data_IF_213121873830
#
_entry.id   IF_213121873830
#
_cell.length_a   1.000
_cell.length_b   1.000
_cell.length_c   1.000
_cell.angle_alpha   90.00
_cell.angle_beta   90.00
_cell.angle_gamma   90.00
#
_symmetry.space_group_name_H-M   'P 1'
#
loop_
_entity.id
_entity.type
_entity.pdbx_description
1 polymer ?
#
# COMPACT_ATOMS: atom_id res chain seq x y z
N UNK A 1 27.24 18.04 -41.47
CA UNK A 1 27.20 17.26 -42.39
C UNK A 1 28.41 16.70 -43.00
N UNK A 2 29.38 15.59 -43.29
CA UNK A 2 29.13 14.17 -42.87
C UNK A 2 30.42 13.83 -42.19
N UNK A 3 30.05 12.76 -41.89
CA UNK A 3 31.61 11.52 -42.13
C UNK A 3 32.61 11.70 -42.68
N UNK A 4 33.95 10.71 -42.42
CA UNK A 4 34.47 9.74 -42.87
C UNK A 4 36.30 10.05 -42.79
N UNK A 5 37.33 9.54 -41.27
CA UNK A 5 37.39 8.42 -41.83
C UNK A 5 39.12 8.09 -41.84
N UNK A 6 39.97 6.93 -41.45
CA UNK A 6 41.17 7.17 -41.72
C UNK A 6 41.98 6.53 -42.79
N UNK A 7 43.28 6.45 -42.96
CA UNK A 7 43.77 5.09 -43.04
C UNK A 7 45.24 4.90 -42.19
N UNK A 8 45.30 4.02 -41.88
CA UNK A 8 46.75 3.50 -40.93
C UNK A 8 47.80 2.69 -41.96
N UNK A 9 48.68 3.24 -41.97
CA UNK A 9 50.35 2.54 -42.52
C UNK A 9 50.67 1.19 -41.60
N UNK A 10 51.61 0.46 -42.23
CA UNK A 10 51.65 -1.29 -42.33
C UNK A 10 52.95 -0.82 -41.22
N UNK A 11 53.62 -1.82 -40.66
CA UNK A 11 55.25 -2.31 -39.89
C UNK A 11 56.04 -2.87 -40.76
N UNK A 12 57.09 -2.64 -39.70
CA UNK A 12 58.70 -3.91 -40.88
C UNK A 12 58.73 -4.64 -39.61
N UNK A 13 59.79 -5.81 -39.97
CA UNK A 13 59.85 -7.05 -39.55
C UNK A 13 61.43 -7.57 -40.65
N UNK A 14 62.30 -8.15 -39.39
CA UNK A 14 62.33 -8.61 -37.61
C UNK A 14 63.89 -8.50 -37.23
N UNK A 15 64.55 -9.50 -36.59
CA UNK A 15 64.87 -10.25 -36.55
C UNK A 15 65.55 -10.87 -34.90
N UNK A 16 65.82 -12.12 -34.79
CA UNK A 16 66.54 -12.68 -34.18
C UNK A 16 67.39 -12.65 -32.88
N UNK A 17 67.52 -13.30 -31.94
CA UNK A 17 68.74 -13.79 -31.07
C UNK A 17 67.81 -14.98 -30.77
N UNK A 18 68.75 -16.07 -29.68
CA UNK A 18 68.30 -17.40 -29.76
C UNK A 18 69.15 -18.00 -29.12
N UNK A 19 68.16 -18.81 -27.95
CA UNK A 19 68.20 -20.07 -26.94
C UNK A 19 69.32 -19.55 -25.71
N UNK A 20 69.11 -20.06 -24.35
CA UNK A 20 68.84 -21.66 -24.54
C UNK A 20 67.60 -22.13 -23.95
N UNK A 21 67.33 -23.47 -23.63
CA UNK A 21 65.75 -24.41 -23.36
C UNK A 21 65.84 -24.31 -22.10
N UNK A 22 64.82 -24.08 -21.24
CA UNK A 22 64.59 -24.81 -19.93
C UNK A 22 63.08 -25.30 -19.85
N UNK A 23 63.65 -26.93 -19.16
CA UNK A 23 62.52 -27.99 -19.53
C UNK A 23 61.89 -27.90 -18.02
N UNK A 24 60.28 -27.59 -17.74
CA UNK A 24 59.90 -27.39 -16.79
C UNK A 24 58.58 -27.98 -17.27
N UNK A 25 58.01 -29.19 -16.32
CA UNK A 25 56.53 -29.99 -16.78
C UNK A 25 55.18 -29.09 -17.05
N UNK A 26 54.30 -29.51 -17.50
CA UNK A 26 53.11 -29.22 -17.89
C UNK A 26 52.52 -30.21 -16.55
N UNK A 27 51.96 -29.90 -15.60
CA UNK A 27 51.39 -30.03 -14.32
C UNK A 27 49.68 -29.89 -15.07
N UNK A 28 48.94 -30.74 -15.58
CA UNK A 28 47.67 -30.46 -15.84
C UNK A 28 46.94 -30.48 -14.31
N UNK A 29 46.41 -29.06 -14.35
CA UNK A 29 45.69 -29.57 -12.61
C UNK A 29 44.43 -30.14 -12.79
N UNK A 30 44.43 -31.51 -11.83
CA UNK A 30 43.40 -32.00 -12.47
C UNK A 30 42.09 -31.53 -11.33
N UNK A 31 40.68 -31.59 -11.83
CA UNK A 31 39.82 -30.65 -11.00
C UNK A 31 39.27 -31.66 -10.36
N UNK A 32 39.55 -31.76 -8.92
CA UNK A 32 39.15 -32.46 -8.28
C UNK A 32 37.59 -32.22 -8.23
N UNK A 33 36.86 -33.77 -7.94
CA UNK A 33 35.57 -33.76 -8.08
C UNK A 33 35.24 -33.12 -6.57
N UNK A 34 34.39 -32.41 -6.38
CA UNK A 34 33.81 -32.50 -4.85
C UNK A 34 33.56 -33.29 -4.17
N UNK A 35 34.53 -33.39 -2.92
CA UNK A 35 33.67 -34.40 -1.90
C UNK A 35 32.18 -33.47 -1.38
N UNK A 36 31.89 -34.92 -1.00
CA UNK A 36 30.50 -34.84 -0.25
C UNK A 36 30.21 -33.57 0.84
N UNK A 37 30.88 -33.29 1.83
CA UNK A 37 30.99 -32.19 2.55
C UNK A 37 31.64 -30.81 2.07
N UNK A 38 32.12 -30.83 0.71
CA UNK A 38 31.92 -29.22 0.20
C UNK A 38 30.45 -29.28 -0.85
N UNK A 39 29.92 -29.97 -0.94
CA UNK A 39 28.64 -29.89 -1.62
C UNK A 39 27.13 -30.19 -0.48
N UNK A 40 27.87 -30.29 0.59
CA UNK A 40 27.28 -29.98 1.98
C UNK A 40 26.59 -28.59 2.02
N UNK A 41 28.19 -28.12 2.20
CA UNK A 41 28.15 -26.70 2.96
C UNK A 41 27.57 -26.15 1.68
N UNK A 42 27.68 -26.23 0.34
CA UNK A 42 26.87 -25.01 -0.93
C UNK A 42 25.51 -25.64 -0.89
N UNK A 43 25.19 -26.24 -0.55
CA UNK A 43 23.62 -27.13 -0.11
C UNK A 43 23.08 -26.12 1.11
N UNK A 44 23.17 -26.28 2.05
CA UNK A 44 23.48 -25.06 3.52
C UNK A 44 23.45 -23.56 2.92
N UNK A 45 24.29 -23.55 2.36
CA UNK A 45 24.40 -21.87 1.51
C UNK A 45 23.35 -21.67 1.04
N UNK A 46 22.81 -22.09 0.02
CA UNK A 46 21.52 -21.94 -0.76
C UNK A 46 20.07 -21.89 0.42
N UNK A 47 19.86 -22.97 1.61
CA UNK A 47 19.12 -23.44 2.48
C UNK A 47 18.88 -21.97 3.21
N UNK A 48 20.09 -20.89 3.48
CA UNK A 48 19.53 -20.03 4.24
C UNK A 48 20.13 -18.84 3.32
N UNK A 49 19.38 -18.21 1.95
CA UNK A 49 19.40 -17.01 1.06
C UNK A 49 18.63 -16.60 1.84
N UNK A 50 18.17 -15.51 2.41
CA UNK A 50 17.08 -14.59 3.45
C UNK A 50 16.01 -14.10 1.58
N UNK A 51 15.41 -14.55 1.80
CA UNK A 51 13.69 -14.22 1.04
C UNK A 51 13.65 -13.00 1.55
N UNK A 52 13.53 -11.84 0.66
CA UNK A 52 13.14 -11.05 0.99
C UNK A 52 11.91 -10.77 1.29
N UNK A 53 11.63 -10.40 2.64
CA UNK A 53 10.37 -10.24 3.00
C UNK A 53 9.48 -8.75 3.01
N UNK A 54 9.18 -8.55 1.70
CA UNK A 54 8.58 -7.01 1.63
C UNK A 54 7.30 -7.14 2.30
N UNK A 55 7.36 -6.31 3.59
CA UNK A 55 6.36 -6.64 4.62
C UNK A 55 5.34 -5.18 4.00
N UNK A 56 5.99 -4.47 3.05
CA UNK A 56 4.96 -3.75 2.42
C UNK A 56 4.65 -3.59 0.79
N UNK A 57 3.31 -3.52 0.54
CA UNK A 57 2.97 -4.13 -1.09
C UNK A 57 3.46 -3.03 -1.66
N UNK A 58 4.40 -1.64 -1.44
CA UNK A 58 4.92 -0.96 -2.45
C UNK A 58 6.04 -0.13 -1.13
N UNK A 59 7.19 -1.32 -1.38
CA UNK A 59 8.29 -0.66 -0.42
C UNK A 59 9.22 0.56 -1.14
N UNK A 60 8.68 1.24 -2.02
CA UNK A 60 9.13 2.32 -2.90
C UNK A 60 8.35 3.80 -2.87
N UNK A 61 7.25 3.10 -2.25
CA UNK A 61 6.37 4.37 -2.26
C UNK A 61 6.43 4.46 -0.87
N UNK A 62 6.96 6.23 -0.26
CA UNK A 62 6.37 6.77 1.62
C UNK A 62 5.33 7.37 1.12
N UNK A 63 3.97 7.10 1.62
CA UNK A 63 3.29 7.66 2.15
C UNK A 63 3.43 8.71 3.42
N UNK A 64 3.04 9.85 3.35
CA UNK A 64 3.78 10.65 4.51
C UNK A 64 2.23 10.81 5.58
N UNK A 65 2.38 10.77 7.01
CA UNK A 65 0.84 10.87 7.93
C UNK A 65 1.62 12.21 8.76
N UNK A 66 0.73 13.05 8.43
CA UNK A 66 1.32 14.46 8.89
C UNK A 66 0.54 14.15 11.12
N UNK A 67 1.52 14.95 11.80
CA UNK A 67 1.77 15.21 13.12
C UNK A 67 0.95 16.30 13.67
N UNK A 68 -0.18 16.51 13.73
CA UNK A 68 -0.81 17.60 14.88
C UNK A 68 0.08 18.15 15.72
N UNK A 69 0.21 19.40 15.88
CA UNK A 69 0.19 19.46 17.45
C UNK A 69 -1.28 19.86 18.40
N UNK A 70 -1.10 19.57 19.98
CA UNK A 70 -1.72 19.36 20.25
C UNK A 70 -2.79 20.43 21.09
N UNK A 71 -2.94 21.61 20.09
CA UNK A 71 -3.65 22.84 20.05
C UNK A 71 -3.91 22.93 18.92
N UNK A 72 -4.31 21.90 17.48
CA UNK A 72 -4.82 22.30 16.14
C UNK A 72 -4.66 20.56 16.09
N UNK A 73 -5.76 20.16 16.81
CA UNK A 73 -6.48 19.01 16.80
C UNK A 73 -7.33 19.08 15.60
N UNK A 74 -7.52 18.71 14.41
CA UNK A 74 -8.36 19.10 13.36
C UNK A 74 -9.82 18.40 13.56
N UNK A 75 -10.92 19.13 13.47
CA UNK A 75 -12.29 19.26 13.82
C UNK A 75 -12.80 17.16 12.75
N UNK A 76 -13.94 17.12 12.96
CA UNK A 76 -15.24 16.59 11.87
C UNK A 76 -16.39 17.25 11.57
N UNK A 77 -16.22 18.10 11.07
CA UNK A 77 -17.47 19.09 10.62
C UNK A 77 -17.70 19.32 8.91
N UNK A 78 -16.42 18.63 8.30
CA UNK A 78 -16.59 19.15 6.98
C UNK A 78 -15.84 19.71 6.32
N UNK A 79 -15.71 20.91 7.06
CA UNK A 79 -14.21 22.49 6.57
C UNK A 79 -13.33 21.50 6.97
N UNK A 80 -12.68 21.73 6.45
CA UNK A 80 -11.16 21.02 5.51
C UNK A 80 -10.09 22.41 6.15
N UNK A 81 -10.80 23.76 6.74
CA UNK A 81 -9.38 25.11 6.85
C UNK A 81 -8.31 24.20 7.40
N UNK A 82 -9.25 23.65 8.82
CA UNK A 82 -8.11 23.26 9.76
C UNK A 82 -7.00 22.45 9.59
N UNK A 83 -6.86 21.47 8.21
CA UNK A 83 -6.12 20.70 7.64
C UNK A 83 -5.24 21.78 6.89
N UNK A 84 -5.30 23.40 6.47
CA UNK A 84 -4.44 24.28 5.87
C UNK A 84 -2.81 24.30 6.37
N UNK A 85 -3.05 23.79 7.14
CA UNK A 85 -1.49 23.76 8.18
C UNK A 85 -0.33 22.55 7.46
N UNK A 86 -1.14 21.54 6.57
CA UNK A 86 -0.59 19.96 6.03
C UNK A 86 -0.12 20.01 4.76
N UNK A 87 1.22 20.35 4.60
CA UNK A 87 1.40 20.95 3.00
C UNK A 87 1.33 19.31 1.94
N UNK A 88 1.08 20.03 1.33
CA UNK A 88 0.37 18.79 -0.37
C UNK A 88 1.45 17.80 -0.58
N UNK A 89 2.71 18.00 -0.05
CA UNK A 89 3.60 16.91 -0.06
C UNK A 89 2.82 15.38 0.46
N UNK A 90 1.77 15.44 1.35
CA UNK A 90 1.35 14.82 2.20
C UNK A 90 0.33 13.79 2.13
N UNK A 91 -0.31 14.46 0.74
CA UNK A 91 -1.39 14.25 0.41
C UNK A 91 -1.08 12.96 -0.81
N UNK A 92 -1.90 11.87 -0.80
CA UNK A 92 -2.55 11.01 -1.86
C UNK A 92 -3.63 11.32 -2.79
N UNK A 93 -3.02 11.05 -3.92
CA UNK A 93 -3.59 11.90 -5.42
C UNK A 93 -4.41 10.64 -5.88
N UNK A 94 -4.78 11.08 -6.83
CA UNK A 94 -5.60 10.04 -7.89
C UNK A 94 -4.35 9.73 -8.90
N UNK A 95 -3.37 10.44 -9.07
CA UNK A 95 -1.73 9.70 -9.57
C UNK A 95 -1.37 8.54 -8.96
N UNK A 96 -1.44 8.15 -7.41
CA UNK A 96 -0.79 7.16 -6.75
C UNK A 96 -2.05 5.95 -6.98
N UNK A 97 -3.64 6.11 -7.37
CA UNK A 97 -3.94 4.92 -7.23
C UNK A 97 -4.22 4.17 -8.66
N UNK A 98 -4.54 3.51 -8.55
CA UNK A 98 -4.88 1.82 -9.72
C UNK A 98 -6.03 2.14 -10.12
N UNK A 99 -6.37 1.50 -11.38
CA UNK A 99 -7.66 1.12 -11.88
C UNK A 99 -7.99 -0.63 -11.73
N UNK A 100 -8.55 -0.93 -11.08
CA UNK A 100 -8.86 -1.98 -10.66
C UNK A 100 -9.61 -3.24 -11.95
N UNK A 101 -10.23 -2.37 -12.40
CA UNK A 101 -11.18 -2.72 -13.79
C UNK A 101 -10.15 -3.01 -14.78
N UNK A 102 -9.00 -1.87 -15.08
CA UNK A 102 -8.15 -1.94 -15.90
C UNK A 102 -6.48 -1.23 -15.43
N UNK A 103 -5.52 -2.40 -14.84
CA UNK A 103 -4.89 -1.78 -14.34
C UNK A 103 -3.50 -1.20 -15.33
N UNK A 104 -3.76 -1.41 -16.46
CA UNK A 104 -3.48 -0.16 -17.95
C UNK A 104 -3.57 1.04 -17.91
N UNK A 105 -4.97 1.09 -17.72
CA UNK A 105 -5.76 2.60 -17.47
C UNK A 105 -4.88 3.24 -16.43
N UNK A 106 -4.79 4.86 -16.42
CA UNK A 106 -4.54 5.66 -15.47
C UNK A 106 -5.71 6.00 -15.19
N UNK A 107 -6.00 6.28 -13.54
CA UNK A 107 -6.88 7.34 -13.56
C UNK A 107 -7.55 8.64 -14.26
N UNK A 108 -8.70 9.05 -14.57
CA UNK A 108 -8.71 10.33 -15.57
C UNK A 108 -9.37 11.45 -14.07
N UNK A 109 -8.68 12.36 -13.83
CA UNK A 109 -8.95 13.53 -13.03
C UNK A 109 -10.26 14.37 -13.51
N UNK A 110 -11.24 13.62 -15.16
CA UNK A 110 -12.21 14.50 -15.13
C UNK A 110 -13.36 13.49 -15.22
N UNK A 111 -12.81 12.23 -14.55
CA UNK A 111 -13.69 11.43 -14.27
C UNK A 111 -14.09 11.48 -12.42
N UNK A 112 -12.87 10.99 -12.02
CA UNK A 112 -12.50 11.19 -10.09
C UNK A 112 -11.57 11.77 -10.58
N UNK A 113 -11.45 12.88 -9.44
CA UNK A 113 -10.11 13.54 -8.71
C UNK A 113 -10.17 13.17 -7.20
N UNK A 114 -9.39 12.59 -6.35
CA UNK A 114 -9.29 12.74 -5.11
C UNK A 114 -7.76 13.03 -4.74
N UNK A 115 -7.97 13.40 -3.42
CA UNK A 115 -6.94 14.10 -2.41
C UNK A 115 -7.28 13.76 -1.47
N UNK A 116 -6.34 12.63 -0.59
CA UNK A 116 -6.92 12.05 1.03
C UNK A 116 -5.51 12.52 1.52
N UNK A 117 -5.98 13.03 2.78
CA UNK A 117 -4.62 13.85 3.81
C UNK A 117 -4.47 13.06 4.93
N UNK A 118 -3.85 12.15 5.36
CA UNK A 118 -3.86 11.22 6.76
C UNK A 118 -3.25 12.15 7.76
N UNK A 119 -3.70 12.26 9.10
CA UNK A 119 -2.82 12.98 10.28
C UNK A 119 -3.13 12.22 11.33
N UNK A 120 -2.21 12.28 12.62
CA UNK A 120 -2.23 11.68 14.12
C UNK A 120 -1.90 12.84 15.27
N UNK A 121 -2.29 12.87 15.80
CA UNK A 121 -2.02 13.52 17.37
C UNK A 121 -1.48 12.89 18.79
N UNK A 122 0.34 13.38 18.99
CA UNK A 122 0.60 12.76 19.83
C UNK A 122 0.04 12.72 21.41
N UNK A 123 -0.21 11.49 21.41
CA UNK A 123 -1.23 10.82 22.98
C UNK A 123 -2.65 10.26 22.69
N UNK A 124 -3.06 11.06 21.69
CA UNK A 124 -4.64 9.97 21.34
C UNK A 124 -4.44 8.71 20.66
N UNK A 125 -5.16 7.93 20.84
CA UNK A 125 -5.04 7.13 19.93
C UNK A 125 -6.31 6.85 18.90
N UNK A 126 -5.75 7.61 17.89
CA UNK A 126 -6.59 8.44 16.81
C UNK A 126 -6.23 8.40 15.34
N UNK A 127 -6.41 8.06 13.97
CA UNK A 127 -5.81 8.59 12.84
C UNK A 127 -6.98 9.09 12.32
N UNK A 128 -6.74 10.42 12.01
CA UNK A 128 -7.83 11.37 11.15
C UNK A 128 -7.59 11.56 9.73
N UNK A 129 -8.46 11.52 9.20
CA UNK A 129 -8.32 11.61 7.37
C UNK A 129 -9.56 12.90 7.22
N UNK A 130 -8.62 13.39 5.69
CA UNK A 130 -9.58 14.37 5.19
C UNK A 130 -9.18 13.45 3.86
N UNK A 131 -10.63 13.38 3.05
CA UNK A 131 -10.71 13.11 1.80
C UNK A 131 -11.48 14.21 1.29
N UNK A 132 -10.68 14.67 0.15
CA UNK A 132 -11.31 15.68 -0.68
C UNK A 132 -11.57 15.08 -2.45
N UNK A 133 -12.49 15.35 -2.51
CA UNK A 133 -13.18 14.84 -3.77
C UNK A 133 -13.79 15.57 -4.94
N UNK A 134 -13.74 15.24 -6.65
CA UNK A 134 -14.41 15.82 -7.67
C UNK A 134 -14.43 14.49 -8.22
N UNK A 135 -15.82 14.31 -8.46
CA UNK A 135 -17.01 13.32 -9.41
C UNK A 135 -17.68 14.22 -10.26
N UNK A 136 -17.38 13.11 -11.58
CA UNK A 136 -18.44 14.23 -12.87
C UNK A 136 -19.84 13.32 -12.68
N UNK A 137 -20.10 12.15 -11.42
CA UNK A 137 -21.44 11.81 -11.53
C UNK A 137 -21.09 10.98 -10.09
N UNK A 138 -22.15 11.28 -9.31
CA UNK A 138 -22.72 11.04 -7.79
C UNK A 138 -23.35 10.17 -7.37
N UNK A 139 -23.17 8.84 -7.31
CA UNK A 139 -24.45 8.00 -7.26
C UNK A 139 -24.46 7.76 -5.59
N UNK A 140 -25.42 7.78 -5.28
CA UNK A 140 -25.37 7.43 -3.66
C UNK A 140 -26.82 7.49 -3.23
N UNK A 141 -27.85 7.39 -4.23
CA UNK A 141 -29.28 7.19 -3.84
C UNK A 141 -29.75 6.24 -3.05
N UNK A 142 -28.72 5.17 -3.22
CA UNK A 142 -29.31 3.40 -2.38
C UNK A 142 -28.40 3.25 -1.23
N UNK A 143 -29.52 2.19 -0.50
CA UNK A 143 -28.64 2.11 0.67
C UNK A 143 -28.29 0.68 0.77
N UNK A 144 -27.50 -0.01 -0.20
CA UNK A 144 -26.93 -1.27 -0.29
C UNK A 144 -25.60 -1.09 -0.62
N UNK A 145 -24.34 -1.65 -0.99
CA UNK A 145 -23.14 -1.81 -1.04
C UNK A 145 -22.71 -0.52 -2.93
N UNK A 146 -23.41 -0.40 -3.49
CA UNK A 146 -23.68 -0.16 -4.67
C UNK A 146 -23.39 1.39 -5.04
N UNK A 147 -23.12 1.89 -4.16
CA UNK A 147 -22.84 3.61 -3.79
C UNK A 147 -21.41 3.81 -4.00
N UNK A 148 -21.09 5.26 -4.47
CA UNK A 148 -19.78 5.52 -4.03
C UNK A 148 -19.30 5.02 -3.14
N UNK A 149 -18.21 5.03 -3.03
CA UNK A 149 -17.88 4.60 -1.99
C UNK A 149 -15.80 4.95 -1.46
N UNK A 150 -15.63 5.57 -0.63
CA UNK A 150 -14.14 5.04 -0.16
C UNK A 150 -13.74 4.17 1.00
N UNK A 151 -12.99 3.52 0.49
CA UNK A 151 -12.32 2.48 1.45
C UNK A 151 -10.75 2.39 2.18
N UNK A 152 -10.85 2.31 3.34
CA UNK A 152 -9.95 1.87 3.82
C UNK A 152 -9.13 0.83 4.59
N UNK A 153 -8.14 0.53 5.01
CA UNK A 153 -8.21 -1.24 5.74
C UNK A 153 -6.25 0.01 6.33
N UNK A 154 -6.84 -0.34 7.69
CA UNK A 154 -5.71 -0.05 8.85
C UNK A 154 -5.48 -1.61 9.95
N UNK A 155 -4.19 -2.00 9.54
CA UNK A 155 -3.00 -2.76 10.35
C UNK A 155 -2.67 -2.16 11.46
N UNK A 156 -3.29 -2.24 13.15
CA UNK A 156 -2.72 -1.78 14.24
C UNK A 156 -1.25 -1.86 14.29
N UNK A 157 -1.16 -2.86 14.63
CA UNK A 157 -0.01 -3.37 14.93
C UNK A 157 1.19 -4.22 13.81
N UNK A 158 0.94 -3.50 12.47
CA UNK A 158 1.47 -3.94 11.00
C UNK A 158 2.11 -5.61 11.04
N UNK A 159 1.11 -6.39 11.84
CA UNK A 159 1.40 -7.58 11.45
C UNK A 159 1.20 -8.22 10.34
N UNK A 160 -0.11 -8.07 9.31
CA UNK A 160 -0.42 -8.29 7.96
C UNK A 160 -0.50 -9.28 7.55
N UNK A 161 -0.75 -9.96 6.26
CA UNK A 161 -1.20 -10.80 6.21
C UNK A 161 -2.43 -11.24 5.48
N UNK A 162 -3.35 -12.41 5.80
CA UNK A 162 -4.69 -12.55 5.02
C UNK A 162 -6.14 -11.40 6.07
N UNK A 163 -6.68 -10.89 5.43
CA UNK A 163 -7.34 -9.60 6.67
C UNK A 163 -8.90 -10.34 6.59
N UNK A 164 -9.15 -11.25 5.98
CA UNK A 164 -10.61 -11.53 5.58
C UNK A 164 -10.98 -12.96 5.45
N UNK A 165 -12.00 -13.41 5.93
CA UNK A 165 -12.48 -14.92 6.00
C UNK A 165 -11.77 -15.59 4.90
N UNK A 166 -12.49 -15.46 3.71
CA UNK A 166 -12.03 -15.76 2.55
C UNK A 166 -10.58 -16.22 2.01
N UNK A 167 -9.91 -15.32 2.80
CA UNK A 167 -8.90 -15.62 2.98
C UNK A 167 -7.71 -16.47 3.62
N UNK A 168 -8.17 -17.21 5.04
CA UNK A 168 -8.13 -17.43 6.40
C UNK A 168 -7.23 -18.98 5.98
N UNK A 169 -6.33 -18.75 6.35
CA UNK A 169 -5.07 -20.16 6.61
C UNK A 169 -5.64 -21.40 6.50
N UNK A 170 -7.10 -21.38 7.15
CA UNK A 170 -7.53 -22.85 7.73
C UNK A 170 -9.17 -22.62 7.04
N UNK A 171 -9.14 -22.20 6.04
CA UNK A 171 -10.48 -22.04 5.58
C UNK A 171 -11.27 -22.94 4.98
N UNK A 172 -10.94 -24.01 4.77
CA UNK A 172 -10.95 -25.35 3.93
C UNK A 172 -10.98 -26.54 4.98
N UNK A 173 -11.02 -26.17 6.32
CA UNK A 173 -11.18 -26.81 7.90
C UNK A 173 -11.71 -26.18 8.89
N UNK A 174 -12.12 -24.96 8.70
CA UNK A 174 -12.82 -24.38 9.68
C UNK A 174 -14.62 -24.10 9.28
N UNK A 175 -15.25 -23.80 9.79
CA UNK A 175 -16.96 -23.38 9.23
C UNK A 175 -16.63 -22.17 9.09
N UNK A 176 -17.57 -21.44 8.40
CA UNK A 176 -17.59 -20.38 8.21
C UNK A 176 -17.62 -19.02 9.61
N UNK A 177 -18.35 -19.30 10.26
CA UNK A 177 -18.31 -18.60 11.46
C UNK A 177 -16.92 -18.70 12.08
N UNK A 178 -16.48 -19.71 11.93
CA UNK A 178 -14.82 -19.79 12.98
C UNK A 178 -13.79 -18.91 12.16
N UNK A 179 -14.31 -18.54 10.91
CA UNK A 179 -13.34 -17.83 9.18
C UNK A 179 -13.78 -16.61 9.86
N UNK A 180 -14.66 -16.10 9.94
CA UNK A 180 -15.32 -14.79 10.20
C UNK A 180 -15.30 -14.32 11.31
N UNK A 181 -16.01 -14.55 12.48
CA UNK A 181 -16.32 -13.53 13.70
C UNK A 181 -15.05 -13.60 14.40
N UNK A 182 -14.03 -14.31 14.50
CA UNK A 182 -12.70 -14.11 14.81
C UNK A 182 -11.80 -13.26 14.12
N UNK A 183 -11.98 -13.30 13.08
CA UNK A 183 -10.49 -12.88 11.99
C UNK A 183 -11.03 -11.90 11.21
N UNK A 184 -12.16 -11.72 10.19
CA UNK A 184 -12.58 -10.85 9.41
C UNK A 184 -12.51 -9.10 9.71
N UNK A 185 -11.47 -8.41 9.39
CA UNK A 185 -11.29 -7.37 9.83
C UNK A 185 -10.98 -7.34 11.16
N UNK A 186 -10.86 -8.24 11.84
CA UNK A 186 -10.37 -7.98 13.40
C UNK A 186 -8.59 -7.67 13.75
N UNK A 187 -8.09 -7.92 12.69
CA UNK A 187 -6.51 -8.02 13.20
C UNK A 187 -6.68 -6.62 12.16
N UNK A 188 -6.46 -6.17 11.07
CA UNK A 188 -6.71 -4.72 10.61
C UNK A 188 -8.38 -4.67 10.07
N UNK A 189 -8.91 -3.32 10.76
CA UNK A 189 -9.98 -2.56 10.64
C UNK A 189 -10.15 -2.14 8.99
N UNK A 190 -11.21 -3.04 8.23
CA UNK A 190 -11.49 -2.23 6.77
C UNK A 190 -12.95 -1.45 7.36
N UNK A 191 -13.31 0.01 6.59
CA UNK A 191 -13.91 1.15 6.46
C UNK A 191 -13.98 1.19 5.33
N UNK A 192 -15.53 0.52 4.92
CA UNK A 192 -16.56 1.31 3.66
C UNK A 192 -17.18 2.59 3.52
N UNK A 193 -16.53 3.44 3.28
CA UNK A 193 -17.00 5.07 3.70
C UNK A 193 -18.15 5.65 2.75
N UNK A 194 -19.49 5.18 3.01
CA UNK A 194 -20.35 5.70 1.57
C UNK A 194 -20.46 7.34 1.51
N UNK A 195 -19.53 8.00 0.12
CA UNK A 195 -19.71 9.32 -0.27
C UNK A 195 -20.76 9.62 -1.50
N UNK A 196 -21.47 10.53 -1.00
CA UNK A 196 -22.14 10.72 0.25
C UNK A 196 -22.63 9.50 0.98
N UNK A 197 -22.81 9.53 2.33
CA UNK A 197 -23.83 9.05 3.14
C UNK A 197 -25.37 10.05 3.42
N UNK A 198 -25.87 10.07 1.87
CA UNK A 198 -26.98 10.83 2.74
C UNK A 198 -28.24 9.65 3.06
N UNK A 199 -29.11 9.92 4.59
CA UNK A 199 -30.43 9.18 4.77
C UNK A 199 -29.76 7.41 5.13
N UNK A 200 -28.56 7.46 5.36
CA UNK A 200 -27.88 6.25 5.60
C UNK A 200 -27.05 6.07 6.38
N UNK A 201 -26.23 5.21 7.20
CA UNK A 201 -24.97 5.33 7.91
C UNK A 201 -23.80 5.37 7.10
N UNK A 202 -23.15 5.87 8.11
CA UNK A 202 -21.74 6.65 7.19
C UNK A 202 -20.96 5.63 6.96
N UNK A 203 -20.95 4.51 7.01
CA UNK A 203 -19.85 3.38 6.47
C UNK A 203 -20.30 2.18 7.08
N UNK A 204 -19.92 1.12 6.20
CA UNK A 204 -20.11 0.00 6.48
C UNK A 204 -18.52 -0.99 7.25
N UNK A 205 -18.55 -1.30 8.38
CA UNK A 205 -17.49 -1.75 8.87
C UNK A 205 -17.31 -3.23 8.24
N UNK A 206 -16.64 -3.73 7.31
CA UNK A 206 -16.37 -4.43 6.83
C UNK A 206 -15.41 -5.75 7.73
N UNK A 207 -16.41 -6.24 8.94
CA UNK A 207 -15.68 -7.45 9.85
C UNK A 207 -16.69 -7.55 10.42
N UNK A 208 -16.24 -8.16 11.68
CA UNK A 208 -17.20 -8.62 12.68
C UNK A 208 -17.63 -7.91 13.66
N UNK A 209 -16.94 -6.52 13.65
CA UNK A 209 -17.40 -5.78 14.77
C UNK A 209 -17.60 -4.37 14.24
N UNK A 210 -18.71 -4.55 14.20
CA UNK A 210 -19.85 -2.92 14.05
C UNK A 210 -19.65 -1.72 14.69
N UNK A 211 -18.91 -2.10 16.06
CA UNK A 211 -19.05 -0.70 16.61
C UNK A 211 -17.87 -0.01 16.96
N UNK A 212 -16.84 -0.44 15.99
CA UNK A 212 -15.45 0.58 15.22
C UNK A 212 -16.08 1.85 15.23
N UNK A 213 -17.29 1.65 14.27
CA UNK A 213 -17.45 3.05 13.46
C UNK A 213 -18.34 3.83 14.03
N UNK A 214 -18.76 3.81 15.26
CA UNK A 214 -19.78 4.55 16.49
C UNK A 214 -18.37 5.33 17.53
N UNK A 215 -19.40 6.17 18.49
CA UNK A 215 -18.12 6.87 18.97
C UNK A 215 -18.37 5.73 20.35
N UNK A 216 -16.96 5.51 21.04
CA UNK A 216 -16.33 7.01 21.45
C UNK A 216 -15.02 6.41 20.20
N UNK A 217 -14.92 5.57 19.03
CA UNK A 217 -13.94 4.98 18.89
C UNK A 217 -13.59 5.26 16.91
N UNK A 218 -14.81 5.87 16.48
CA UNK A 218 -14.68 6.76 15.53
C UNK A 218 -15.93 8.19 15.56
N UNK A 219 -15.57 8.99 14.28
CA UNK A 219 -16.67 9.97 14.30
C UNK A 219 -17.00 10.56 12.48
N UNK A 220 -17.51 10.75 11.98
CA UNK A 220 -17.07 11.71 10.80
C UNK A 220 -18.39 12.90 10.20
N UNK A 221 -17.84 13.24 9.36
CA UNK A 221 -18.79 14.52 8.78
C UNK A 221 -18.26 14.27 7.22
N UNK A 222 -19.33 15.29 6.98
CA UNK A 222 -19.09 15.23 5.19
C UNK A 222 -19.96 16.72 4.56
N UNK A 223 -19.52 17.78 3.39
CA UNK A 223 -19.72 19.00 3.32
C UNK A 223 -19.99 18.65 1.53
N UNK A 224 -20.90 18.52 0.92
CA UNK A 224 -21.18 19.08 -0.80
C UNK A 224 -22.45 19.47 -0.92
N UNK A 225 -22.87 19.61 -2.24
CA UNK A 225 -23.88 19.98 -2.98
C UNK A 225 -24.83 19.35 -3.58
N UNK A 226 -23.87 18.42 -4.49
CA UNK A 226 -24.46 17.64 -5.78
C UNK A 226 -25.89 16.99 -5.08
N UNK A 227 -26.77 16.59 -6.39
CA UNK A 227 -27.86 14.92 -6.01
C UNK A 227 -27.01 14.16 -6.74
N UNK A 228 -27.29 12.97 -6.31
CA UNK A 228 -27.32 11.70 -7.60
C UNK A 228 -27.55 12.04 -8.66
N UNK A 229 -26.23 11.75 -9.33
CA UNK A 229 -26.05 11.67 -10.97
C UNK A 229 -25.76 13.37 -10.85
N UNK A 230 -25.76 14.34 -10.51
CA UNK A 230 -24.76 15.47 -10.79
C UNK A 230 -23.73 15.30 -10.43
N UNK A 231 -22.90 15.76 -10.93
CA UNK A 231 -21.28 16.33 -10.39
C UNK A 231 -21.26 17.06 -9.64
N UNK A 232 -19.76 17.17 -8.98
CA UNK A 232 -19.08 18.07 -8.25
C UNK A 232 -18.37 18.14 -7.08
N UNK A 233 -17.94 18.86 -5.87
CA UNK A 233 -16.86 18.52 -5.02
C UNK A 233 -17.53 17.93 -3.56
N UNK A 234 -16.95 17.13 -2.85
CA UNK A 234 -17.33 16.48 -2.27
C UNK A 234 -15.98 16.77 -1.05
N UNK A 235 -16.48 16.64 0.34
CA UNK A 235 -15.19 17.00 1.38
C UNK A 235 -15.86 15.79 2.49
N UNK A 236 -14.93 15.20 3.34
CA UNK A 236 -15.32 14.04 4.13
C UNK A 236 -14.26 14.37 4.93
N UNK A 237 -14.31 14.79 6.34
CA UNK A 237 -14.09 14.49 7.92
C UNK A 237 -13.85 13.47 8.77
N UNK A 238 -13.11 12.60 8.82
CA UNK A 238 -13.03 11.66 9.78
C UNK A 238 -12.19 11.05 10.44
N UNK A 239 -12.50 10.90 11.84
CA UNK A 239 -11.21 9.77 12.58
C UNK A 239 -11.53 8.69 12.86
N UNK A 240 -10.51 7.39 13.21
CA UNK A 240 -10.89 6.22 13.41
C UNK A 240 -9.49 6.01 14.96
N UNK A 241 -10.06 5.47 15.89
CA UNK A 241 -9.52 4.71 16.73
C UNK A 241 -8.56 2.95 16.32
N UNK A 242 -7.68 3.10 15.66
CA UNK A 242 -6.61 1.74 15.11
C UNK A 242 -6.57 0.90 16.30
N UNK A 243 -6.68 -0.53 15.94
CA UNK A 243 -6.45 -1.41 17.02
C UNK A 243 -5.90 -2.55 16.06
N UNK A 244 -4.47 -2.99 17.65
CA UNK A 244 -4.21 -4.16 17.34
C UNK A 244 -4.94 -5.52 17.00
N UNK A 245 -6.44 -5.67 17.95
CA UNK A 245 -7.27 -6.31 17.39
C UNK A 245 -8.76 -6.01 18.04
N UNK A 246 -9.55 -5.81 17.33
CA UNK A 246 -11.08 -6.02 17.14
C UNK A 246 -11.59 -6.74 17.21
N UNK A 247 -12.50 -7.46 18.27
CA UNK A 247 -13.28 -8.47 18.21
C UNK A 247 -14.82 -8.14 17.92
N UNK A 248 -15.41 -8.99 17.70
CA UNK A 248 -17.41 -8.77 17.78
C UNK A 248 -17.58 -8.67 19.43
N UNK A 249 -17.01 -8.98 19.97
CA UNK A 249 -17.27 -9.00 21.32
C UNK A 249 -17.50 -7.33 21.50
N UNK A 250 -16.71 -6.40 21.56
CA UNK A 250 -16.35 -4.80 22.01
C UNK A 250 -14.65 -4.71 22.20
N UNK A 251 -13.90 -3.85 22.98
CA UNK A 251 -13.04 -3.53 23.61
C UNK A 251 -13.38 -3.97 25.27
#
# INVERSE_FOLDING_TARGET
MPWSTFPALPPPVAASASKPASLAPSVAASASKPTALTALCAFAALLFAPTPVTAFDRPETIFKIFQFPADKIPRSDGDATDWALVPDSYAVTHEQLTDDSSRKQKPDAKNLDVRVRVGWVKGLNRLYFLYEASDNYWDFPRTDIHNDTFEIVVDGDASGGPLIDRQHPHKDTLSAADTYFPFHGVHAQNYHIFTPFVGKDWCLAWGSQPWIKELPWANAAQNFTSKPGESGLYTLEFWITPFDCAGPEGP
#
